data_IF_937311502616
#
_entry.id   IF_937311502616
#
_cell.length_a   1.000
_cell.length_b   1.000
_cell.length_c   1.000
_cell.angle_alpha   90.00
_cell.angle_beta   90.00
_cell.angle_gamma   90.00
#
_symmetry.space_group_name_H-M   'P 1'
#
loop_
_entity.id
_entity.type
_entity.pdbx_description
1 polymer ?
#
# COMPACT_ATOMS: atom_id res chain seq x y z
N UNK A 1 -7.61 47.96 75.71
CA UNK A 1 -9.17 48.43 75.15
C UNK A 1 -9.06 47.41 74.25
N UNK A 2 -9.64 46.38 74.22
CA UNK A 2 -10.40 44.98 73.76
C UNK A 2 -11.20 45.23 72.78
N UNK A 3 -10.91 44.97 71.20
CA UNK A 3 -11.76 44.61 70.11
C UNK A 3 -11.29 43.62 69.64
N UNK A 4 -11.76 42.22 69.45
CA UNK A 4 -11.69 41.43 68.52
C UNK A 4 -12.98 41.15 67.48
N UNK A 5 -12.16 41.51 66.30
CA UNK A 5 -13.93 41.25 65.34
C UNK A 5 -12.88 40.00 63.83
N UNK A 6 -13.09 38.80 64.36
CA UNK A 6 -13.93 37.80 62.93
C UNK A 6 -13.17 37.46 61.35
N UNK A 7 -12.78 36.80 61.37
CA UNK A 7 -12.13 36.37 60.24
C UNK A 7 -13.12 35.71 59.09
N UNK A 8 -12.93 36.11 58.11
CA UNK A 8 -13.62 35.37 57.10
C UNK A 8 -12.81 34.81 55.78
N UNK A 9 -12.71 33.85 55.03
CA UNK A 9 -12.54 33.87 54.10
C UNK A 9 -13.61 33.33 52.95
N UNK A 10 -13.94 32.71 51.63
CA UNK A 10 -12.64 32.70 50.91
C UNK A 10 -13.26 33.52 49.26
N UNK A 11 -12.95 34.10 47.88
CA UNK A 11 -13.42 33.85 46.60
C UNK A 11 -12.28 33.51 45.89
N UNK A 12 -12.68 31.48 45.15
CA UNK A 12 -12.07 31.28 44.04
C UNK A 12 -11.45 32.18 42.75
N UNK A 13 -9.75 32.15 42.54
CA UNK A 13 -9.84 32.35 41.49
C UNK A 13 -10.24 31.46 40.32
N UNK A 14 -10.80 31.43 39.17
CA UNK A 14 -11.58 30.40 38.13
C UNK A 14 -10.88 30.29 36.92
N UNK A 15 -10.39 29.03 37.12
CA UNK A 15 -9.16 28.72 35.75
C UNK A 15 -10.07 28.25 34.69
N UNK A 16 -9.72 29.31 33.46
CA UNK A 16 -10.18 29.00 32.00
C UNK A 16 -9.56 27.78 31.90
N UNK A 17 -9.73 26.29 31.79
CA UNK A 17 -9.23 25.55 30.91
C UNK A 17 -9.98 25.52 29.65
N UNK A 18 -9.29 25.93 28.45
CA UNK A 18 -9.92 25.98 27.12
C UNK A 18 -9.17 24.32 26.57
N UNK A 19 -10.79 23.62 26.67
CA UNK A 19 -10.78 22.12 26.35
C UNK A 19 -10.46 22.52 24.60
N UNK A 20 -9.51 22.02 23.87
CA UNK A 20 -9.25 21.88 22.91
C UNK A 20 -9.73 20.55 22.24
N UNK A 21 -11.11 20.58 21.85
CA UNK A 21 -11.84 19.15 21.57
C UNK A 21 -11.07 19.08 20.15
N UNK A 22 -10.42 17.72 20.16
CA UNK A 22 -9.36 16.81 19.38
C UNK A 22 -10.87 16.54 18.76
N UNK A 23 -11.22 16.94 17.55
CA UNK A 23 -11.97 16.44 16.77
C UNK A 23 -11.51 14.40 16.34
N UNK A 24 -12.57 13.65 16.24
CA UNK A 24 -11.56 12.23 15.99
C UNK A 24 -11.70 12.37 14.00
N UNK A 25 -10.40 12.57 13.93
CA UNK A 25 -9.90 12.11 12.89
C UNK A 25 -10.95 11.10 12.13
N UNK A 26 -12.20 10.87 11.61
CA UNK A 26 -12.64 9.69 11.09
C UNK A 26 -12.07 8.94 10.40
N UNK A 27 -11.64 7.80 10.74
CA UNK A 27 -11.10 6.97 9.18
C UNK A 27 -11.29 6.38 8.66
N UNK A 28 -11.76 7.48 6.97
CA UNK A 28 -12.47 7.37 5.68
C UNK A 28 -11.64 6.06 5.37
N UNK A 29 -12.75 5.41 5.11
CA UNK A 29 -12.46 3.83 3.88
C UNK A 29 -12.21 4.57 3.03
N UNK A 30 -10.92 3.78 2.13
CA UNK A 30 -10.14 3.92 0.65
C UNK A 30 -10.77 2.81 -0.34
N UNK A 31 -11.14 3.86 -1.39
CA UNK A 31 -11.67 2.43 -2.61
C UNK A 31 -10.35 2.26 -3.31
N UNK A 32 -9.61 1.41 -2.98
CA UNK A 32 -8.12 0.89 -3.88
C UNK A 32 -8.51 0.46 -5.32
N UNK A 33 -9.53 -0.32 -5.77
CA UNK A 33 -9.72 -0.93 -6.78
C UNK A 33 -10.86 -0.67 -7.08
N UNK A 34 -11.77 -0.90 -8.44
CA UNK A 34 -13.04 -0.90 -8.85
C UNK A 34 -13.52 -1.21 -10.25
N UNK A 35 -14.13 -2.26 -10.27
CA UNK A 35 -14.48 -2.72 -12.15
C UNK A 35 -15.77 -3.28 -11.94
N UNK A 36 -16.41 -2.92 -13.00
CA UNK A 36 -17.63 -3.18 -13.47
C UNK A 36 -18.67 -1.72 -13.72
N UNK A 37 -19.77 -1.99 -13.72
CA UNK A 37 -20.87 -0.86 -13.95
C UNK A 37 -20.56 0.32 -13.16
N UNK A 38 -20.10 -0.24 -12.18
CA UNK A 38 -20.41 1.06 -10.95
C UNK A 38 -18.92 1.79 -10.60
N UNK A 39 -17.95 1.33 -11.43
CA UNK A 39 -16.55 1.66 -11.20
C UNK A 39 -16.70 3.51 -11.70
N UNK A 40 -17.32 4.04 -12.16
CA UNK A 40 -17.13 5.16 -12.12
C UNK A 40 -17.64 5.91 -10.97
N UNK A 41 -18.91 5.57 -10.34
CA UNK A 41 -19.60 6.18 -8.79
C UNK A 41 -17.97 5.56 -8.02
N UNK A 42 -17.36 4.82 -7.70
CA UNK A 42 -16.19 4.20 -7.22
C UNK A 42 -14.93 4.46 -7.73
N UNK A 43 -14.26 5.47 -8.19
CA UNK A 43 -13.23 5.34 -8.47
C UNK A 43 -11.91 5.18 -7.67
N UNK A 44 -10.88 4.61 -7.86
CA UNK A 44 -9.52 4.14 -7.31
C UNK A 44 -9.23 5.51 -6.66
N UNK A 45 -9.23 5.29 -5.18
CA UNK A 45 -8.68 6.65 -4.63
C UNK A 45 -9.79 7.66 -3.94
N UNK A 46 -10.68 7.24 -4.56
CA UNK A 46 -12.10 7.52 -3.44
C UNK A 46 -12.64 7.63 -2.21
N UNK A 47 -12.24 8.23 -1.02
CA UNK A 47 -12.70 8.05 -0.04
C UNK A 47 -14.37 8.37 0.34
N UNK A 48 -14.66 7.19 1.18
CA UNK A 48 -16.01 6.79 1.85
C UNK A 48 -15.80 7.14 2.87
N UNK A 49 -17.15 7.64 3.59
CA UNK A 49 -17.81 8.19 5.04
C UNK A 49 -17.92 6.88 5.49
N UNK A 50 -17.82 6.59 6.80
CA UNK A 50 -17.94 5.19 7.74
C UNK A 50 -19.32 5.13 7.52
N UNK A 51 -20.81 5.63 7.45
CA UNK A 51 -22.06 5.69 7.15
C UNK A 51 -22.40 5.52 5.71
N UNK A 52 -21.43 5.60 4.91
CA UNK A 52 -22.26 5.75 3.69
C UNK A 52 -22.20 4.15 3.24
N UNK A 53 -23.41 3.80 1.90
CA UNK A 53 -23.93 3.37 1.43
C UNK A 53 -22.84 2.60 0.21
N UNK A 54 -22.82 1.35 -0.26
CA UNK A 54 -21.89 1.77 -1.11
C UNK A 54 -22.76 0.38 -2.53
N UNK A 55 -23.60 0.77 -3.55
CA UNK A 55 -24.73 0.08 -4.65
C UNK A 55 -23.47 -0.31 -5.21
N UNK A 56 -23.56 -1.74 -5.18
CA UNK A 56 -23.65 -2.64 -6.20
C UNK A 56 -24.22 -3.06 -7.19
N UNK A 57 -23.85 -3.40 -8.69
CA UNK A 57 -24.35 -3.76 -9.71
C UNK A 57 -24.18 -4.74 -9.77
N UNK A 58 -24.62 -5.64 -10.87
CA UNK A 58 -24.37 -7.38 -11.14
C UNK A 58 -23.31 -7.04 -11.98
N UNK A 59 -22.10 -8.47 -11.70
CA UNK A 59 -20.64 -7.89 -12.06
C UNK A 59 -19.79 -6.98 -11.82
N UNK A 60 -20.22 -6.10 -10.70
CA UNK A 60 -19.21 -5.50 -10.52
C UNK A 60 -18.47 -5.72 -8.99
N UNK A 61 -17.16 -5.29 -9.20
CA UNK A 61 -16.10 -6.04 -7.60
C UNK A 61 -15.35 -4.70 -7.20
N UNK A 62 -15.58 -4.17 -6.08
CA UNK A 62 -14.70 -3.05 -5.38
C UNK A 62 -14.26 -3.38 -4.23
N UNK A 63 -12.69 -3.05 -4.52
CA UNK A 63 -11.66 -3.38 -3.02
C UNK A 63 -11.93 -2.41 -2.41
N UNK A 64 -12.38 -2.04 -0.88
CA UNK A 64 -11.91 -0.93 0.06
C UNK A 64 -10.66 -1.38 0.98
N UNK A 65 -9.94 -0.57 1.13
CA UNK A 65 -9.01 -0.16 2.67
C UNK A 65 -9.63 0.11 3.68
N UNK A 66 -9.74 -0.57 4.65
CA UNK A 66 -10.10 0.52 5.92
C UNK A 66 -9.03 -0.23 7.13
N UNK A 67 -8.45 0.74 8.27
CA UNK A 67 -8.01 0.67 9.16
C UNK A 67 -7.78 -1.32 9.38
N UNK A 68 -8.12 -1.89 8.89
CA UNK A 68 -7.95 -3.50 9.65
C UNK A 68 -7.34 -4.19 8.03
N UNK A 69 -7.28 -3.42 7.25
CA UNK A 69 -6.72 -3.95 5.84
C UNK A 69 -8.08 -4.24 4.55
N UNK A 70 -7.71 -4.31 3.53
CA UNK A 70 -8.34 -4.73 2.70
C UNK A 70 -9.62 -5.79 2.21
N UNK A 71 -10.56 -4.94 1.55
CA UNK A 71 -11.66 -6.13 1.67
C UNK A 71 -12.30 -6.00 0.48
N UNK A 72 -13.00 -7.09 0.20
CA UNK A 72 -13.43 -7.04 -1.91
C UNK A 72 -14.93 -7.35 -1.51
N UNK A 73 -15.87 -6.07 -1.85
CA UNK A 73 -17.37 -5.98 -2.47
C UNK A 73 -17.48 -7.08 -3.46
N UNK A 74 -18.54 -7.72 -4.03
CA UNK A 74 -18.77 -8.28 -5.17
C UNK A 74 -19.83 -8.42 -5.23
N UNK A 75 -20.84 -8.25 -6.45
CA UNK A 75 -22.42 -8.70 -7.09
C UNK A 75 -23.08 -7.28 -6.44
N UNK A 76 -24.23 -7.68 -6.88
CA UNK A 76 -25.71 -6.65 -6.67
C UNK A 76 -25.85 -6.89 -5.80
N UNK A 77 -25.81 -5.25 -4.69
CA UNK A 77 -26.38 -5.46 -3.32
C UNK A 77 -26.03 -3.85 -3.11
N UNK A 78 -26.16 -3.74 -2.01
CA UNK A 78 -25.75 -2.88 -0.99
C UNK A 78 -24.93 -3.17 0.75
N UNK A 79 -23.79 -2.39 0.19
CA UNK A 79 -22.37 -2.99 1.44
C UNK A 79 -22.45 -1.53 2.09
N UNK A 80 -21.90 -1.65 3.38
CA UNK A 80 -21.36 -0.75 3.89
C UNK A 80 -20.04 -0.95 4.22
N UNK A 81 -19.22 -0.03 4.11
CA UNK A 81 -18.04 0.64 4.20
C UNK A 81 -17.22 0.12 5.64
N UNK A 82 -18.22 0.33 6.58
CA UNK A 82 -18.04 -0.55 7.84
C UNK A 82 -18.74 -1.53 8.26
N UNK A 83 -18.85 -2.72 8.70
CA UNK A 83 -19.30 -3.18 9.69
C UNK A 83 -19.42 -3.55 11.07
N UNK A 84 -19.96 -2.91 11.91
CA UNK A 84 -20.03 -2.77 12.90
C UNK A 84 -19.79 -4.10 13.67
N UNK A 85 -18.52 -4.60 13.92
CA UNK A 85 -18.13 -5.79 14.60
C UNK A 85 -17.48 -5.04 16.35
N UNK A 86 -18.06 -5.38 17.29
CA UNK A 86 -17.25 -5.33 18.64
C UNK A 86 -16.36 -5.76 18.58
N UNK A 87 -15.06 -5.73 17.64
CA UNK A 87 -13.65 -6.39 17.53
C UNK A 87 -13.05 -4.84 17.83
N UNK A 88 -12.38 -4.74 19.10
CA UNK A 88 -11.67 -3.81 18.81
C UNK A 88 -10.19 -3.30 17.36
N UNK A 89 -10.78 -2.05 16.75
CA UNK A 89 -9.48 -2.08 16.01
C UNK A 89 -8.11 -1.40 16.19
N UNK A 90 -7.66 -2.61 17.35
CA UNK A 90 -6.47 -2.11 17.79
C UNK A 90 -4.99 -2.38 16.72
N UNK A 91 -5.46 -2.56 15.74
CA UNK A 91 -4.32 -3.17 14.28
C UNK A 91 -4.44 -2.06 13.28
N UNK A 92 -4.18 -1.02 13.71
CA UNK A 92 -3.21 0.43 13.15
C UNK A 92 -2.42 -0.14 12.58
N UNK A 93 -2.33 -1.29 11.65
CA UNK A 93 -0.57 -1.60 11.04
C UNK A 93 -0.48 -0.26 10.09
N UNK A 94 0.97 -0.21 10.56
CA UNK A 94 1.63 0.98 9.61
C UNK A 94 2.35 0.77 8.56
N UNK A 95 2.59 1.51 7.39
CA UNK A 95 2.93 1.27 5.96
C UNK A 95 4.29 0.37 6.45
N UNK A 96 5.37 0.69 7.33
CA UNK A 96 6.61 0.15 7.51
C UNK A 96 6.38 -0.86 7.63
N UNK A 97 5.67 -1.33 8.77
CA UNK A 97 5.60 -2.73 9.54
C UNK A 97 5.03 -3.59 7.81
N UNK A 98 3.59 -3.09 7.06
CA UNK A 98 3.26 -3.96 6.20
C UNK A 98 4.70 -4.06 5.21
N UNK A 99 5.26 -2.98 4.43
CA UNK A 99 6.46 -2.96 3.35
C UNK A 99 7.22 -4.27 3.50
N UNK A 100 7.61 -4.32 5.58
CA UNK A 100 9.09 -5.03 5.60
C UNK A 100 8.15 -6.72 5.73
N UNK A 101 6.98 -6.76 5.41
CA UNK A 101 6.35 -8.41 5.17
C UNK A 101 6.41 -9.34 4.66
N UNK A 102 6.67 -10.33 3.92
CA UNK A 102 6.83 -10.61 3.04
C UNK A 102 5.15 -11.02 2.38
N UNK A 103 5.07 -10.75 1.17
CA UNK A 103 3.40 -11.69 0.90
C UNK A 103 3.69 -12.54 1.36
N UNK A 104 3.03 -13.25 1.95
CA UNK A 104 2.54 -14.16 2.03
C UNK A 104 1.99 -14.80 1.08
N UNK A 105 2.11 -16.23 0.70
CA UNK A 105 1.57 -17.12 -0.46
C UNK A 105 0.03 -17.45 0.33
N UNK A 106 -0.76 -16.98 -0.43
CA UNK A 106 -2.38 -17.42 0.11
C UNK A 106 -2.52 -18.63 -0.15
N UNK A 107 -2.89 -19.72 0.97
CA UNK A 107 -2.83 -21.07 0.78
C UNK A 107 -3.93 -21.55 0.41
N UNK A 108 -4.35 -21.14 -1.30
CA UNK A 108 -5.44 -22.13 -1.90
C UNK A 108 -4.53 -22.52 -3.39
N UNK A 109 -4.04 -23.64 -3.06
CA UNK A 109 -3.87 -25.16 -3.70
C UNK A 109 -3.21 -25.97 -3.07
N UNK A 110 -3.42 -27.31 -3.12
CA UNK A 110 -3.42 -28.05 -2.44
C UNK A 110 -1.32 -28.01 -1.80
N UNK A 111 -1.64 -28.19 -0.35
CA UNK A 111 -0.56 -28.31 0.10
C UNK A 111 0.52 -29.84 -0.37
N UNK A 112 1.49 -29.44 -1.10
CA UNK A 112 3.27 -30.19 -0.99
C UNK A 112 3.62 -30.09 -0.04
N UNK A 113 4.03 -31.64 -0.09
CA UNK A 113 4.44 -32.55 1.59
C UNK A 113 6.05 -31.44 1.70
N UNK A 114 6.58 -31.38 3.24
CA UNK A 114 7.24 -30.78 3.26
C UNK A 114 9.14 -31.12 2.93
N UNK A 115 9.03 -31.42 1.86
CA UNK A 115 10.41 -31.59 1.28
C UNK A 115 10.83 -30.57 0.08
N UNK A 116 9.97 -29.63 -0.38
CA UNK A 116 10.50 -28.85 -1.17
C UNK A 116 11.13 -27.56 -1.07
N UNK A 117 12.07 -26.85 -1.36
CA UNK A 117 12.26 -25.46 -0.68
C UNK A 117 11.24 -24.53 -1.47
N UNK A 118 10.82 -23.89 -0.36
CA UNK A 118 9.69 -22.80 -1.06
C UNK A 118 9.76 -21.97 -2.01
N UNK A 119 8.64 -22.29 -2.56
CA UNK A 119 8.44 -21.89 -4.10
C UNK A 119 8.79 -20.16 -3.61
N UNK A 120 10.14 -19.85 -4.41
CA UNK A 120 10.79 -18.29 -4.48
C UNK A 120 8.99 -17.74 -4.94
N UNK A 121 8.95 -16.30 -4.04
CA UNK A 121 7.44 -16.06 -4.60
C UNK A 121 7.58 -15.30 -5.92
N UNK A 122 6.55 -15.63 -7.21
CA UNK A 122 6.55 -15.40 -8.49
C UNK A 122 6.31 -13.52 -8.60
N UNK A 123 6.16 -12.86 -7.25
CA UNK A 123 6.12 -11.39 -7.51
C UNK A 123 6.82 -10.87 -6.20
N UNK A 124 7.33 -9.47 -6.40
CA UNK A 124 8.25 -9.11 -5.47
C UNK A 124 7.60 -9.08 -4.53
N UNK A 125 8.60 -9.30 -2.96
CA UNK A 125 8.19 -10.11 -1.90
C UNK A 125 8.25 -8.38 -0.80
N UNK A 126 8.71 -7.40 -1.28
CA UNK A 126 8.62 -6.04 -0.72
C UNK A 126 8.07 -4.74 -1.59
N UNK A 127 7.60 -4.26 -0.92
CA UNK A 127 6.42 -3.06 -2.42
C UNK A 127 7.52 -1.93 -2.72
N UNK A 128 8.88 -1.77 -1.91
CA UNK A 128 10.17 -0.78 -2.14
C UNK A 128 11.09 -1.91 -3.36
N UNK A 129 10.62 -2.74 -3.71
CA UNK A 129 11.57 -3.49 -4.95
C UNK A 129 10.71 -3.09 -6.10
N UNK A 130 11.93 -2.26 -7.33
CA UNK A 130 11.47 -2.28 -8.15
C UNK A 130 11.18 -3.51 -8.66
N UNK A 131 10.55 -4.14 -9.27
CA UNK A 131 9.83 -5.06 -10.22
C UNK A 131 10.27 -4.95 -11.23
N UNK A 132 11.40 -5.92 -11.94
CA UNK A 132 12.22 -5.51 -13.17
C UNK A 132 11.19 -5.65 -14.25
N UNK A 133 9.87 -6.96 -14.11
CA UNK A 133 9.37 -7.57 -14.87
C UNK A 133 8.45 -6.73 -15.21
N UNK A 134 7.74 -5.37 -14.43
CA UNK A 134 6.50 -4.56 -15.14
C UNK A 134 7.29 -3.28 -15.34
N UNK A 135 6.63 -2.70 -16.40
CA UNK A 135 6.46 -1.57 -16.73
C UNK A 135 5.51 -0.63 -15.75
N UNK A 136 6.20 0.59 -15.96
CA UNK A 136 5.12 1.65 -15.49
C UNK A 136 6.11 2.24 -14.07
N UNK A 137 5.04 3.32 -13.52
CA UNK A 137 5.05 4.29 -12.53
C UNK A 137 5.73 3.28 -11.27
N UNK A 138 7.29 3.59 -10.63
CA UNK A 138 7.78 3.04 -9.27
C UNK A 138 7.93 4.21 -8.52
N UNK A 139 7.16 4.37 -7.33
CA UNK A 139 7.40 5.00 -6.20
C UNK A 139 8.32 4.85 -5.42
N UNK A 140 9.06 5.29 -4.87
CA UNK A 140 10.41 5.01 -4.12
C UNK A 140 10.37 5.95 -3.23
N UNK A 141 10.57 5.76 -1.67
CA UNK A 141 10.57 6.74 -0.60
C UNK A 141 12.63 7.03 -0.47
N UNK A 142 13.56 6.44 -1.26
CA UNK A 142 14.57 7.01 -1.41
C UNK A 142 15.43 6.65 -2.30
N UNK A 143 16.08 7.88 -2.99
CA UNK A 143 16.88 7.92 -4.76
C UNK A 143 17.77 7.13 -4.63
N UNK A 144 18.54 6.79 -2.75
CA UNK A 144 19.47 6.35 -2.68
C UNK A 144 19.91 4.84 -3.01
N UNK A 145 19.16 4.18 -1.96
CA UNK A 145 18.43 2.98 -1.66
C UNK A 145 17.77 2.18 -2.38
N UNK A 146 17.72 2.23 -4.08
CA UNK A 146 16.48 1.76 -5.05
C UNK A 146 17.18 0.42 -5.07
N UNK A 147 16.81 -0.82 -5.20
CA UNK A 147 16.70 -1.95 -5.14
C UNK A 147 15.81 -2.54 -6.63
N UNK A 148 16.40 -3.15 -7.46
CA UNK A 148 15.93 -3.75 -8.39
C UNK A 148 15.93 -5.27 -7.81
N UNK A 149 14.25 -5.79 -8.52
CA UNK A 149 13.88 -7.00 -8.23
C UNK A 149 13.39 -7.68 -9.63
N UNK A 150 13.71 -9.21 -9.23
CA UNK A 150 13.13 -9.58 -10.35
C UNK A 150 13.29 -11.32 -9.99
N UNK A 151 11.83 -12.86 -9.89
CA UNK A 151 11.93 -13.43 -9.71
C UNK A 151 13.07 -14.51 -9.87
N UNK A 152 13.58 -14.98 -8.98
CA UNK A 152 14.79 -15.98 -8.81
C UNK A 152 14.72 -17.36 -10.08
N UNK A 153 15.89 -16.86 -10.91
CA UNK A 153 15.79 -18.18 -12.22
C UNK A 153 17.22 -18.42 -12.78
N UNK A 154 17.47 -18.17 -13.92
CA UNK A 154 18.84 -18.37 -14.36
C UNK A 154 19.39 -17.46 -14.12
N UNK A 155 20.66 -17.12 -14.95
CA UNK A 155 21.29 -16.19 -14.74
C UNK A 155 21.50 -14.94 -16.26
N UNK A 156 21.01 -13.78 -16.03
CA UNK A 156 20.21 -12.65 -16.50
C UNK A 156 21.34 -11.53 -17.01
N UNK A 157 20.54 -10.86 -17.55
CA UNK A 157 21.79 -9.59 -18.09
C UNK A 157 20.69 -8.80 -18.78
N UNK A 158 20.27 -7.30 -18.10
CA UNK A 158 19.60 -6.24 -18.72
C UNK A 158 20.45 -5.10 -19.08
N UNK A 159 20.16 -3.56 -19.91
CA UNK A 159 21.22 -3.03 -19.95
C UNK A 159 19.87 -1.86 -19.65
N UNK A 160 20.12 -0.93 -18.68
CA UNK A 160 19.01 -0.06 -17.80
C UNK A 160 19.75 1.42 -19.18
N UNK A 161 18.67 2.09 -19.52
CA UNK A 161 19.12 3.17 -20.47
C UNK A 161 18.52 4.46 -19.69
N UNK A 162 18.97 5.63 -19.05
CA UNK A 162 18.35 6.88 -18.96
C UNK A 162 17.69 7.31 -19.97
N UNK A 163 16.16 7.64 -20.01
CA UNK A 163 15.84 8.17 -21.24
C UNK A 163 15.73 9.54 -21.64
N UNK A 164 16.60 10.57 -20.67
CA UNK A 164 16.58 11.89 -20.69
C UNK A 164 17.99 12.16 -21.53
N UNK A 165 19.04 11.30 -21.11
CA UNK A 165 20.13 11.84 -21.54
C UNK A 165 21.47 10.75 -22.41
N UNK A 166 20.30 9.02 -22.33
CA UNK A 166 20.85 8.57 -23.31
C UNK A 166 21.96 7.24 -22.57
N UNK A 167 22.41 7.70 -21.23
CA UNK A 167 23.27 7.02 -20.38
C UNK A 167 22.93 5.59 -19.79
N UNK A 168 23.81 4.66 -20.22
CA UNK A 168 23.05 3.32 -19.86
C UNK A 168 24.59 2.61 -19.24
N UNK A 169 23.94 1.49 -18.51
CA UNK A 169 24.45 0.66 -17.65
C UNK A 169 23.85 -0.87 -17.53
N UNK A 170 24.71 -1.76 -17.69
CA UNK A 170 24.23 -3.05 -18.45
C UNK A 170 24.68 -4.07 -16.71
N UNK A 171 23.60 -4.17 -16.40
CA UNK A 171 23.26 -5.21 -14.80
C UNK A 171 23.37 -6.67 -15.12
N UNK A 172 23.86 -7.55 -14.28
CA UNK A 172 23.84 -8.73 -14.20
C UNK A 172 23.32 -9.18 -13.05
N UNK A 173 22.63 -10.25 -12.94
CA UNK A 173 21.98 -11.22 -12.01
C UNK A 173 22.59 -12.52 -12.17
N UNK A 174 22.98 -12.97 -11.19
CA UNK A 174 23.46 -14.57 -11.24
C UNK A 174 22.94 -15.26 -10.93
N UNK A 175 23.02 -16.68 -11.66
CA UNK A 175 21.82 -17.63 -11.51
C UNK A 175 21.22 -18.09 -9.83
N UNK A 176 19.77 -17.73 -9.84
CA UNK A 176 19.07 -17.75 -7.79
C UNK A 176 19.08 -16.57 -7.74
N UNK A 177 19.86 -15.22 -8.44
CA UNK A 177 19.73 -13.56 -7.77
C UNK A 177 18.69 -13.40 -8.25
N UNK A 178 18.05 -12.91 -7.39
CA UNK A 178 16.21 -12.12 -7.32
C UNK A 178 16.63 -10.97 -6.98
N UNK A 179 17.42 -10.03 -6.57
CA UNK A 179 17.40 -8.54 -5.77
C UNK A 179 19.00 -7.86 -6.45
N UNK A 180 18.87 -6.93 -6.87
CA UNK A 180 20.54 -5.82 -7.30
C UNK A 180 20.01 -4.61 -7.10
N UNK A 181 21.22 -4.14 -6.47
CA UNK A 181 20.60 -2.91 -5.80
C UNK A 181 21.14 -1.62 -7.44
N UNK A 182 20.66 -0.73 -7.28
CA UNK A 182 20.45 0.37 -8.62
C UNK A 182 21.76 0.97 -8.77
N UNK A 183 22.32 0.80 -10.13
CA UNK A 183 23.71 1.16 -10.47
C UNK A 183 23.74 2.66 -9.88
N UNK A 184 24.72 3.11 -9.68
CA UNK A 184 25.57 4.52 -9.17
C UNK A 184 25.38 5.39 -9.72
N UNK A 185 25.85 4.89 -11.52
CA UNK A 185 26.12 5.69 -12.49
C UNK A 185 24.99 6.39 -13.39
N UNK A 186 23.71 5.62 -12.90
CA UNK A 186 22.60 6.27 -13.48
C UNK A 186 21.42 6.66 -12.22
N UNK A 187 22.24 7.54 -11.34
CA UNK A 187 21.05 8.35 -10.18
C UNK A 187 19.68 8.86 -10.70
N UNK A 188 18.87 8.11 -9.91
CA UNK A 188 17.13 8.14 -9.92
C UNK A 188 16.96 9.11 -9.42
N UNK A 189 16.09 10.03 -9.73
CA UNK A 189 15.34 11.33 -9.61
C UNK A 189 14.11 11.15 -9.87
N UNK A 190 12.74 12.21 -8.57
CA UNK A 190 11.61 12.23 -9.20
C UNK A 190 11.40 12.89 -11.09
N UNK A 191 10.78 12.03 -11.63
CA UNK A 191 9.75 11.69 -12.66
C UNK A 191 11.20 11.53 -13.82
N UNK A 192 11.90 10.72 -13.26
CA UNK A 192 13.14 10.23 -14.32
C UNK A 192 12.27 8.83 -14.77
N UNK A 193 12.66 8.66 -16.28
CA UNK A 193 12.48 7.19 -17.22
C UNK A 193 13.62 6.67 -17.16
N UNK A 194 13.57 5.26 -17.06
CA UNK A 194 14.20 4.22 -17.49
C UNK A 194 14.10 3.41 -17.93
N UNK A 195 14.47 2.74 -19.18
CA UNK A 195 13.99 1.84 -20.06
C UNK A 195 15.56 0.56 -19.47
N UNK A 196 14.57 -0.23 -19.45
CA UNK A 196 15.28 -1.65 -19.62
C UNK A 196 15.04 -2.36 -20.83
N UNK A 197 16.10 -2.91 -21.10
CA UNK A 197 16.68 -4.03 -22.34
C UNK A 197 16.86 -5.26 -21.78
N UNK A 198 16.39 -6.54 -22.13
CA UNK A 198 16.84 -7.66 -21.84
C UNK A 198 17.94 -8.33 -22.75
N UNK A 199 18.61 -8.86 -22.24
CA UNK A 199 20.15 -8.79 -23.19
C UNK A 199 19.07 -10.83 -23.74
N UNK A 200 19.02 -10.93 -24.77
CA UNK A 200 19.00 -12.30 -25.48
C UNK A 200 17.51 -12.23 -26.05
N UNK A 201 16.43 -10.97 -25.87
CA UNK A 201 15.54 -11.33 -25.21
C UNK A 201 15.04 -9.83 -26.32
N UNK A 202 13.97 -9.98 -27.56
CA UNK A 202 13.04 -8.64 -27.87
C UNK A 202 11.83 -8.09 -26.35
N UNK A 203 12.40 -8.05 -25.22
CA UNK A 203 11.86 -7.55 -24.25
C UNK A 203 12.46 -6.68 -23.72
N UNK A 204 11.64 -5.09 -24.16
CA UNK A 204 12.06 -3.73 -23.06
C UNK A 204 10.68 -3.61 -22.72
N UNK A 205 11.08 -2.75 -21.12
CA UNK A 205 10.00 -2.14 -20.17
C UNK A 205 10.39 -0.57 -19.80
N UNK A 206 9.61 0.11 -19.49
CA UNK A 206 10.03 1.46 -19.01
C UNK A 206 9.56 1.80 -17.84
N UNK A 207 10.43 2.10 -16.81
CA UNK A 207 10.32 2.39 -15.69
C UNK A 207 10.34 3.67 -15.47
N UNK A 208 9.10 4.40 -14.86
CA UNK A 208 8.83 6.30 -14.44
C UNK A 208 9.08 5.95 -12.76
N UNK A 209 10.43 6.77 -12.29
CA UNK A 209 10.53 6.69 -11.11
C UNK A 209 9.18 8.28 -10.25
N UNK A 210 9.06 8.12 -9.23
CA UNK A 210 8.48 8.74 -8.55
C UNK A 210 8.21 8.85 -6.89
N UNK A 211 8.99 9.98 -6.71
CA UNK A 211 9.43 10.31 -5.08
C UNK A 211 8.15 10.25 -4.05
N UNK A 212 8.16 9.60 -3.31
CA UNK A 212 7.32 9.60 -2.17
C UNK A 212 8.28 10.27 -1.07
N UNK A 213 7.69 12.01 -1.07
CA UNK A 213 8.19 13.04 -0.31
C UNK A 213 7.29 14.13 0.52
N UNK A 214 6.77 13.77 1.97
CA UNK A 214 7.02 12.75 2.98
C UNK A 214 6.33 11.61 2.53
N UNK A 215 7.16 10.39 3.24
CA UNK A 215 6.55 8.84 3.10
C UNK A 215 5.24 8.93 4.00
N UNK A 216 4.06 8.48 3.37
CA UNK A 216 3.17 7.96 4.39
C UNK A 216 3.36 7.45 5.54
N UNK A 217 2.69 7.17 6.64
CA UNK A 217 2.87 6.51 7.80
C UNK A 217 1.60 5.40 7.78
N UNK A 218 0.60 5.50 7.44
CA UNK A 218 -0.75 5.42 7.11
C UNK A 218 -0.79 4.78 5.98
N UNK A 219 -1.53 3.54 5.95
CA UNK A 219 -1.91 2.54 4.79
C UNK A 219 -2.85 3.36 3.60
N UNK A 220 -3.60 3.58 4.15
CA UNK A 220 -4.93 4.67 3.59
C UNK A 220 -4.23 6.07 2.82
N UNK A 221 -3.80 6.83 3.59
CA UNK A 221 -2.85 7.41 2.88
C UNK A 221 -1.79 7.11 1.75
N UNK A 222 -0.87 6.29 2.66
CA UNK A 222 0.53 4.97 1.37
C UNK A 222 -0.65 5.20 0.02
N UNK A 223 -1.96 4.42 0.16
CA UNK A 223 -2.39 3.84 -1.35
C UNK A 223 -3.06 5.10 -1.96
N UNK A 224 -3.68 6.08 -1.40
CA UNK A 224 -3.96 7.39 -1.94
C UNK A 224 -3.00 7.70 -2.79
N UNK A 225 -1.52 7.78 -2.07
CA UNK A 225 -0.20 8.39 -2.63
C UNK A 225 0.18 7.49 -3.76
N UNK A 226 -0.34 6.16 -3.60
CA UNK A 226 0.73 5.34 -4.89
C UNK A 226 -0.86 5.38 -6.08
N UNK A 227 -1.96 5.53 -5.64
CA UNK A 227 -2.92 5.77 -6.64
C UNK A 227 -2.86 7.00 -7.99
N UNK A 228 -2.50 7.93 -6.55
CA UNK A 228 -2.29 9.28 -7.17
C UNK A 228 -1.40 10.07 -7.90
N UNK A 229 -0.36 8.60 -8.02
CA UNK A 229 1.36 9.10 -8.03
C UNK A 229 1.11 7.84 -9.65
N UNK A 230 0.29 6.97 -9.61
CA UNK A 230 -0.32 5.91 -11.26
C UNK A 230 0.95 4.68 -10.20
N UNK A 231 1.17 4.54 -9.41
CA UNK A 231 2.19 3.09 -9.18
C UNK A 231 1.32 1.97 -8.65
N UNK A 232 0.88 1.45 -9.53
CA UNK A 232 -0.26 0.30 -9.21
C UNK A 232 0.40 -0.84 -9.07
N UNK A 233 1.75 -1.39 -9.78
CA UNK A 233 2.21 -2.84 -9.04
C UNK A 233 2.32 -2.50 -7.98
N UNK A 234 2.64 -1.46 -7.07
CA UNK A 234 2.80 -1.48 -5.60
C UNK A 234 1.09 -1.54 -4.93
N UNK A 235 1.02 -0.71 -5.41
CA UNK A 235 -0.80 -0.66 -5.19
C UNK A 235 -0.89 -2.52 -5.11
N UNK A 236 -1.03 -3.39 -5.88
CA UNK A 236 -1.30 -4.49 -6.12
C UNK A 236 -1.15 -5.05 -4.70
N UNK A 237 0.36 -4.99 -4.52
CA UNK A 237 1.23 -5.69 -3.36
C UNK A 237 0.64 -5.21 -2.14
N UNK A 238 0.62 -3.78 -2.05
CA UNK A 238 -0.06 -3.34 -0.63
C UNK A 238 -1.37 -4.15 -0.43
N UNK A 239 -2.53 -4.02 -1.42
CA UNK A 239 -3.78 -4.39 -1.56
C UNK A 239 -3.60 -6.22 -1.30
N UNK A 240 -3.09 -6.86 -1.62
CA UNK A 240 -3.03 -8.20 -1.37
C UNK A 240 -1.63 -8.56 -0.16
N UNK A 241 -0.99 -7.86 0.08
CA UNK A 241 -0.49 -7.73 2.12
C UNK A 241 -1.19 -7.51 3.36
N UNK A 242 -2.15 -6.66 2.77
CA UNK A 242 -2.92 -6.52 4.15
C UNK A 242 -4.33 -7.00 3.58
N UNK A 243 -4.59 -8.19 2.60
CA UNK A 243 -6.21 -8.70 2.85
C UNK A 243 -6.41 -9.39 3.66
N UNK A 244 -7.58 -9.14 4.07
CA UNK A 244 -8.41 -9.77 5.19
C UNK A 244 -8.29 -11.21 4.31
N UNK A 245 -8.46 -12.46 5.58
CA UNK A 245 -9.40 -13.72 5.07
C UNK A 245 -10.59 -13.70 4.71
N UNK A 246 -11.18 -14.06 3.42
CA UNK A 246 -12.52 -13.64 2.95
C UNK A 246 -13.33 -14.58 4.30
N UNK A 247 -14.06 -14.15 5.30
CA UNK A 247 -15.01 -14.86 6.13
C UNK A 247 -16.15 -15.62 5.16
N UNK A 248 -15.67 -16.77 5.33
CA UNK A 248 -16.29 -17.86 4.59
C UNK A 248 -17.66 -17.17 4.88
N UNK A 249 -18.90 -17.18 3.93
CA UNK A 249 -20.17 -16.77 3.97
C UNK A 249 -20.82 -18.26 4.04
N UNK A 250 -20.88 -18.33 5.45
CA UNK A 250 -21.89 -19.78 6.04
C UNK A 250 -23.28 -19.76 5.45
N UNK A 251 -23.69 -20.14 4.40
CA UNK A 251 -25.11 -20.21 3.52
C UNK A 251 -26.21 -20.83 5.05
N UNK A 252 -26.68 -19.61 5.42
CA UNK A 252 -28.09 -20.35 6.50
C UNK A 252 -28.81 -21.14 5.81
N UNK A 253 -28.78 -22.68 5.65
CA UNK A 253 -29.72 -23.54 5.44
C UNK A 253 -31.17 -23.45 6.53
#
# INVERSE_FOLDING_TARGET
>A
MFWIDTVKPPTAMAVLIAAMLAVPASAATLVVRSSGPSAKAYPAGRQLADNSRISLQAGDQVVILDSRGTRTLKGPGTFSPNVATNRPSDSRETFAEVSSRRARPGATRAVPKPTEAAAEPDRSPNIWFVDVERSGTVCIADTDAVTLWRPAGTAAAATLTNVADGSSEKIEWAAGQSRKAWPASLPVRDGASYRIAWDGMNLQGELRFALLDPVPAGLEDMASRLITKGCEAQLDLLIETVAMPEAAARPKG
#
